data_IF_317336752156
#
_entry.id   IF_317336752156
#
_cell.length_a   1.000
_cell.length_b   1.000
_cell.length_c   1.000
_cell.angle_alpha   90.00
_cell.angle_beta   90.00
_cell.angle_gamma   90.00
#
_symmetry.space_group_name_H-M   'P 1'
#
loop_
_entity.id
_entity.type
_entity.pdbx_description
1 polymer ?
#
# COMPACT_ATOMS: atom_id res chain seq x y z
N UNK A 1 -15.79 -4.89 -8.55
CA UNK A 1 -15.43 -6.24 -7.69
C UNK A 1 -15.13 -6.34 -6.18
N UNK A 2 -15.94 -7.41 -5.68
CA UNK A 2 -16.31 -7.95 -4.50
C UNK A 2 -14.92 -7.59 -3.58
N UNK A 3 -14.89 -6.78 -2.25
CA UNK A 3 -14.00 -6.60 -1.74
C UNK A 3 -13.47 -7.55 -0.53
N UNK A 4 -14.59 -8.95 -0.79
CA UNK A 4 -14.73 -9.95 -0.03
C UNK A 4 -12.95 -10.66 -0.52
N UNK A 5 -12.56 -10.04 -1.65
CA UNK A 5 -11.57 -11.34 -2.43
C UNK A 5 -10.13 -10.46 -2.65
N UNK A 6 -10.37 -9.04 -1.87
CA UNK A 6 -8.78 -8.73 -1.66
C UNK A 6 -8.02 -9.16 -0.33
N UNK A 7 -6.97 -8.95 -0.34
CA UNK A 7 -6.26 -9.32 0.37
C UNK A 7 -5.93 -8.23 1.95
N UNK A 8 -6.17 -8.21 2.68
CA UNK A 8 -6.04 -6.80 3.48
C UNK A 8 -4.34 -6.56 4.06
N UNK A 9 -4.11 -5.26 3.58
CA UNK A 9 -3.11 -4.67 4.09
C UNK A 9 -2.91 -3.43 4.75
N UNK A 10 -1.37 -3.66 6.20
CA UNK A 10 -1.65 -2.20 6.65
C UNK A 10 -0.24 -1.51 6.03
N UNK A 11 -0.53 -0.40 5.77
CA UNK A 11 0.34 0.70 5.46
C UNK A 11 1.44 1.62 6.94
N UNK A 12 2.68 1.30 6.39
CA UNK A 12 3.49 1.54 6.80
C UNK A 12 4.61 2.72 7.06
N UNK A 13 4.85 3.39 7.86
CA UNK A 13 5.69 4.44 7.84
C UNK A 13 6.87 4.16 8.73
N UNK A 14 7.81 4.33 8.15
CA UNK A 14 9.19 4.40 8.52
C UNK A 14 9.68 6.13 9.17
N UNK A 15 9.51 6.38 10.67
CA UNK A 15 10.21 7.52 10.86
C UNK A 15 11.38 7.63 11.81
N UNK A 16 11.89 6.70 11.83
CA UNK A 16 13.59 6.15 12.20
C UNK A 16 13.54 4.67 12.04
N UNK A 17 15.39 4.59 11.94
CA UNK A 17 15.80 3.09 12.04
C UNK A 17 15.10 1.65 12.64
N UNK A 18 14.31 2.46 14.16
CA UNK A 18 13.92 1.46 14.73
C UNK A 18 12.04 1.53 15.16
N UNK A 19 11.68 2.40 14.13
CA UNK A 19 9.99 3.41 14.36
C UNK A 19 9.36 2.78 13.37
N UNK A 20 8.86 2.00 13.57
CA UNK A 20 7.81 1.54 12.35
C UNK A 20 5.96 1.95 12.73
N UNK A 21 5.46 3.08 11.91
CA UNK A 21 4.47 3.59 12.52
C UNK A 21 3.40 2.70 11.37
N UNK A 22 2.10 1.71 12.04
CA UNK A 22 1.10 1.86 11.05
C UNK A 22 0.85 3.43 11.10
N UNK A 23 -0.17 4.02 9.62
CA UNK A 23 -0.39 4.66 9.50
C UNK A 23 -1.79 4.32 8.99
N UNK A 24 -2.30 3.27 8.12
CA UNK A 24 -3.80 2.86 8.16
C UNK A 24 -4.12 1.52 7.80
N UNK A 25 -5.03 0.48 7.59
CA UNK A 25 -5.65 -0.26 6.48
C UNK A 25 -6.47 -0.44 5.78
N UNK A 26 -5.88 -0.76 4.60
CA UNK A 26 -6.44 -1.27 3.53
C UNK A 26 -6.33 -2.87 3.14
N UNK A 27 -7.19 -2.44 1.31
CA UNK A 27 -7.09 -3.75 0.69
C UNK A 27 -6.61 -3.77 -0.11
N UNK A 28 -5.39 -4.29 -1.08
CA UNK A 28 -4.60 -4.36 -1.76
C UNK A 28 -5.36 -4.95 -3.31
N UNK A 29 -5.12 -3.72 -4.22
CA UNK A 29 -5.54 -4.14 -5.47
C UNK A 29 -4.90 -4.84 -6.86
N UNK A 30 -3.62 -3.75 -6.70
CA UNK A 30 -2.51 -4.43 -7.76
C UNK A 30 -1.40 -3.30 -7.55
N UNK A 31 -0.24 -3.67 -8.32
CA UNK A 31 1.02 -3.34 -8.34
C UNK A 31 1.34 -2.59 -9.69
N UNK A 32 1.29 -1.43 -9.54
CA UNK A 32 1.94 -0.52 -11.18
C UNK A 32 3.15 -0.17 -10.78
N UNK A 33 3.46 0.32 -12.12
CA UNK A 33 5.40 1.11 -12.10
C UNK A 33 4.88 3.06 -12.45
N UNK A 34 5.60 3.50 -11.76
CA UNK A 34 5.93 4.58 -11.36
C UNK A 34 6.96 4.81 -12.14
N UNK A 35 6.67 5.51 -13.38
CA UNK A 35 8.57 6.24 -14.04
C UNK A 35 8.21 7.95 -13.72
N UNK A 36 10.16 7.97 -13.33
CA UNK A 36 10.09 9.34 -12.91
C UNK A 36 11.75 9.18 -13.34
N UNK A 37 11.70 10.75 -14.08
CA UNK A 37 13.25 10.91 -14.29
C UNK A 37 13.80 9.91 -15.48
N UNK A 38 14.30 8.70 -14.48
CA UNK A 38 14.99 6.98 -15.51
C UNK A 38 14.56 6.17 -15.11
N UNK A 39 13.77 6.21 -13.59
CA UNK A 39 13.44 4.94 -12.43
C UNK A 39 12.14 4.66 -12.50
N UNK A 40 12.32 3.36 -12.28
CA UNK A 40 10.95 2.62 -12.11
C UNK A 40 10.24 2.29 -10.57
N UNK A 41 10.10 2.57 -10.04
CA UNK A 41 8.93 2.80 -8.87
C UNK A 41 8.12 1.76 -8.59
N UNK A 42 7.92 0.78 -7.77
CA UNK A 42 6.84 -0.18 -7.76
C UNK A 42 5.77 0.59 -6.63
N UNK A 43 5.07 0.39 -6.73
CA UNK A 43 3.76 1.12 -6.30
C UNK A 43 2.70 0.16 -5.92
N UNK A 44 1.93 0.07 -4.91
CA UNK A 44 0.93 -0.65 -4.67
C UNK A 44 -0.46 0.63 -4.67
N UNK A 45 -1.73 0.04 -5.33
CA UNK A 45 -3.16 0.55 -5.16
C UNK A 45 -3.86 -0.28 -4.16
N UNK A 46 -3.98 0.48 -3.26
CA UNK A 46 -4.95 0.50 -1.99
C UNK A 46 -6.17 0.91 -1.86
N UNK A 47 -7.31 0.03 -1.12
CA UNK A 47 -8.72 0.83 -1.28
C UNK A 47 -8.47 0.67 0.14
N UNK A 48 -9.15 1.74 0.79
CA UNK A 48 -9.79 2.42 2.28
C UNK A 48 -11.28 1.58 1.74
N UNK A 49 -11.88 1.60 3.45
CA UNK A 49 -12.67 0.80 3.92
C UNK A 49 -14.24 2.02 3.17
N UNK A 50 -13.45 3.40 3.06
CA UNK A 50 -14.61 4.55 2.61
C UNK A 50 -14.54 4.15 0.81
N UNK A 51 -13.71 3.65 0.03
CA UNK A 51 -13.98 3.28 -1.21
C UNK A 51 -12.56 4.71 -1.68
N UNK A 52 -11.71 5.10 -0.53
CA UNK A 52 -10.83 6.02 -1.25
C UNK A 52 -9.51 5.33 -1.98
N UNK A 53 -8.74 5.59 -2.98
CA UNK A 53 -8.05 4.56 -3.64
C UNK A 53 -6.62 5.59 -3.01
N UNK A 54 -5.26 4.96 -2.53
CA UNK A 54 -4.18 5.73 -2.44
C UNK A 54 -3.45 4.80 -3.01
N UNK A 55 -2.25 5.42 -3.65
CA UNK A 55 -1.04 5.22 -4.05
C UNK A 55 0.29 4.94 -2.98
N UNK A 56 0.87 4.08 -2.82
CA UNK A 56 1.91 3.48 -1.74
C UNK A 56 3.51 2.99 -1.83
N UNK A 57 4.18 2.90 -1.58
CA UNK A 57 5.58 2.32 -2.02
C UNK A 57 5.44 0.68 -1.65
N UNK A 58 5.46 -0.35 -2.44
CA UNK A 58 5.23 -1.63 -2.30
C UNK A 58 5.93 -1.87 -1.19
N UNK A 59 6.78 -1.22 -1.19
CA UNK A 59 7.61 -2.20 0.23
C UNK A 59 7.36 -1.42 1.86
N UNK A 60 6.02 -0.36 1.52
CA UNK A 60 5.59 -0.03 2.69
C UNK A 60 4.37 -0.50 2.94
N UNK A 61 4.22 -1.92 2.98
CA UNK A 61 2.95 -2.58 3.13
C UNK A 61 3.34 -3.67 3.35
N UNK A 62 2.39 -4.12 4.63
CA UNK A 62 2.33 -5.75 4.91
C UNK A 62 1.24 -6.20 5.44
N UNK A 63 1.39 -7.43 4.37
CA UNK A 63 -0.38 -8.26 4.16
C UNK A 63 -0.50 -9.03 5.74
N UNK A 64 -1.74 -8.71 5.89
CA UNK A 64 -2.47 -9.23 7.31
C UNK A 64 -2.82 -10.07 7.67
N UNK A 65 -3.48 -10.93 6.33
CA UNK A 65 -4.37 -11.76 5.94
C UNK A 65 -4.35 -12.62 4.66
#
# INVERSE_FOLDING_TARGET
>A
MNRDNLRKVEVLKCDSEDNIKILYNGYFHQIINEFCQDRTFLKAVIELEDGTIRTVSLYDIKFIS
#
